data_IF_597812568100
#
_entry.id   IF_597812568100
#
_cell.length_a   1.000
_cell.length_b   1.000
_cell.length_c   1.000
_cell.angle_alpha   90.00
_cell.angle_beta   90.00
_cell.angle_gamma   90.00
#
_symmetry.space_group_name_H-M   'P 1'
#
loop_
_entity.id
_entity.type
_entity.pdbx_description
1 polymer ?
#
# COMPACT_ATOMS: atom_id res chain seq x y z
N UNK A 1 25.87 -14.24 9.80
CA UNK A 1 25.97 -13.40 8.87
C UNK A 1 24.37 -12.87 9.30
N UNK A 2 24.03 -11.82 9.55
CA UNK A 2 22.78 -10.86 9.28
C UNK A 2 22.10 -10.76 7.84
N UNK A 3 20.65 -11.82 8.39
CA UNK A 3 19.80 -11.83 7.37
C UNK A 3 18.73 -10.63 6.57
N UNK A 4 18.85 -10.02 5.78
CA UNK A 4 17.52 -8.81 5.63
C UNK A 4 16.17 -9.19 5.71
N UNK A 5 15.89 -8.92 7.08
CA UNK A 5 14.35 -8.87 7.63
C UNK A 5 13.33 -8.16 6.65
N UNK A 6 12.18 -8.42 6.23
CA UNK A 6 11.06 -7.52 5.83
C UNK A 6 10.27 -6.74 6.83
N UNK A 7 9.83 -5.47 6.32
CA UNK A 7 9.62 -4.67 7.24
C UNK A 7 7.79 -4.88 7.83
N UNK A 8 8.10 -5.49 9.06
CA UNK A 8 5.92 -5.91 9.31
C UNK A 8 5.61 -4.97 9.29
N UNK A 9 6.07 -3.55 9.56
CA UNK A 9 5.15 -2.74 9.39
C UNK A 9 4.14 -2.31 8.05
N UNK A 10 5.04 -2.42 7.32
CA UNK A 10 4.82 -2.73 5.79
C UNK A 10 3.86 -3.15 5.05
N UNK A 11 4.10 -4.54 5.54
CA UNK A 11 2.88 -6.03 5.42
C UNK A 11 1.76 -5.39 5.92
N UNK A 12 1.46 -4.84 7.35
CA UNK A 12 0.29 -4.77 7.88
C UNK A 12 -0.64 -3.34 6.71
N UNK A 13 0.24 -2.64 6.26
CA UNK A 13 -0.33 -1.66 5.44
C UNK A 13 -0.59 -1.93 3.87
N UNK A 14 0.13 -2.70 3.38
CA UNK A 14 0.35 -3.13 1.95
C UNK A 14 -0.63 -4.63 1.61
N UNK A 15 -1.22 -4.61 0.35
CA UNK A 15 -1.17 -5.88 0.26
C UNK A 15 -0.39 -6.28 -1.64
N UNK A 16 0.21 -6.98 -1.62
CA UNK A 16 0.46 -7.55 -2.97
C UNK A 16 -0.36 -8.31 -3.47
N UNK A 17 -0.74 -8.08 -5.10
CA UNK A 17 -2.01 -8.76 -5.40
C UNK A 17 -0.71 -10.28 -6.42
N UNK A 18 -1.82 -11.17 -6.61
CA UNK A 18 -0.82 -11.99 -7.29
C UNK A 18 -0.26 -11.53 -8.79
N UNK A 19 -0.85 -10.47 -9.19
CA UNK A 19 -0.33 -10.03 -10.48
C UNK A 19 0.97 -9.10 -10.20
N UNK A 20 1.58 -8.60 -9.33
CA UNK A 20 2.45 -7.74 -9.03
C UNK A 20 2.46 -6.98 -8.54
N UNK A 21 0.70 -6.29 -8.48
CA UNK A 21 0.24 -4.83 -8.07
C UNK A 21 -0.04 -3.87 -6.38
N UNK A 22 0.46 -3.23 -6.14
CA UNK A 22 0.96 -2.95 -4.64
C UNK A 22 -0.92 -2.27 -4.23
N UNK A 23 -1.55 -2.67 -3.56
CA UNK A 23 -2.63 -2.01 -3.26
C UNK A 23 -2.55 -1.46 -1.76
N UNK A 24 -2.86 0.20 -1.41
CA UNK A 24 -2.93 0.32 -0.21
C UNK A 24 -4.22 1.14 0.29
N UNK A 25 -4.80 1.51 1.55
CA UNK A 25 -5.54 2.17 1.78
C UNK A 25 -5.39 3.79 1.34
N UNK A 26 -6.86 4.45 1.32
CA UNK A 26 -6.32 6.18 0.96
C UNK A 26 -5.88 6.90 2.24
N UNK A 27 -5.21 7.46 2.68
CA UNK A 27 -5.05 8.45 3.81
C UNK A 27 -6.11 9.40 3.92
N UNK A 28 -6.12 9.55 5.34
CA UNK A 28 -6.98 10.91 5.82
C UNK A 28 -8.33 10.20 6.12
N UNK A 29 -8.82 9.14 6.27
CA UNK A 29 -9.86 8.19 6.08
C UNK A 29 -10.40 7.75 7.57
N UNK A 30 -9.72 8.21 8.45
CA UNK A 30 -10.22 8.06 9.88
C UNK A 30 -11.33 9.21 10.89
N UNK A 31 -11.21 10.41 10.26
CA UNK A 31 -12.10 10.76 11.24
C UNK A 31 -12.54 12.28 9.94
N UNK A 32 -13.30 13.31 10.57
CA UNK A 32 -13.82 14.51 9.92
C UNK A 32 -14.81 13.99 8.60
N UNK A 33 -15.58 12.98 8.51
CA UNK A 33 -16.41 12.24 7.25
C UNK A 33 -17.21 13.34 7.05
N UNK A 34 -18.08 13.73 8.06
CA UNK A 34 -19.30 14.40 7.89
C UNK A 34 -19.23 15.43 6.99
N UNK A 35 -17.89 16.19 6.32
CA UNK A 35 -17.52 16.84 5.58
C UNK A 35 -17.55 16.99 4.15
N UNK A 36 -17.30 15.37 3.80
CA UNK A 36 -17.65 14.59 2.70
C UNK A 36 -18.74 14.35 1.76
N UNK A 37 -19.05 14.73 0.36
CA UNK A 37 -19.73 13.91 0.09
C UNK A 37 -19.88 12.59 -0.22
N UNK A 38 -20.77 11.87 -0.32
CA UNK A 38 -21.64 10.37 -0.50
C UNK A 38 -20.15 9.56 -1.15
N UNK A 39 -20.03 10.31 -2.40
CA UNK A 39 -19.02 9.92 -3.65
C UNK A 39 -17.77 9.82 -3.11
N UNK A 40 -17.29 11.11 -2.66
CA UNK A 40 -15.92 11.12 -2.26
C UNK A 40 -15.56 10.16 -0.85
N UNK A 41 -16.79 9.95 0.00
CA UNK A 41 -16.44 8.49 0.82
C UNK A 41 -16.54 7.49 0.60
N UNK A 42 -17.09 7.23 -0.93
CA UNK A 42 -17.07 5.61 -1.19
C UNK A 42 -15.84 5.43 -1.63
N UNK A 43 -15.20 6.13 -2.73
CA UNK A 43 -13.94 6.30 -2.98
C UNK A 43 -12.71 6.30 -2.83
N UNK A 44 -12.81 6.83 -1.64
CA UNK A 44 -11.78 7.19 -0.60
C UNK A 44 -11.78 5.85 0.46
N UNK A 45 -13.06 5.35 0.67
CA UNK A 45 -12.96 3.78 1.72
C UNK A 45 -12.52 2.60 0.51
N UNK A 46 -12.50 2.49 -0.63
CA UNK A 46 -11.63 1.50 -1.37
C UNK A 46 -10.24 1.22 -1.15
N UNK A 47 -9.49 0.59 -1.44
CA UNK A 47 -8.32 0.19 -1.58
C UNK A 47 -7.60 0.47 -3.16
N UNK A 48 -6.61 1.59 -3.56
CA UNK A 48 -6.31 1.90 -4.52
C UNK A 48 -4.68 0.99 -5.02
N UNK A 49 -4.22 1.01 -6.35
CA UNK A 49 -3.01 0.62 -6.69
C UNK A 49 -2.16 1.95 -6.21
N UNK A 50 -0.81 1.41 -5.94
CA UNK A 50 0.18 2.61 -6.01
C UNK A 50 0.78 2.75 -7.32
N UNK A 51 0.80 3.79 -7.90
CA UNK A 51 1.53 3.84 -9.27
C UNK A 51 2.34 4.64 -9.36
N UNK A 52 3.22 5.29 -7.87
CA UNK A 52 4.23 6.22 -8.01
C UNK A 52 5.51 4.94 -8.23
N UNK A 53 6.33 5.47 -9.02
CA UNK A 53 7.54 4.97 -9.13
C UNK A 53 8.32 4.59 -8.30
N UNK A 54 8.35 5.61 -7.86
CA UNK A 54 9.87 5.92 -6.69
C UNK A 54 9.47 5.15 -5.49
N UNK A 55 7.90 5.88 -4.97
CA UNK A 55 7.44 4.65 -3.81
C UNK A 55 7.38 2.48 -4.24
N UNK A 56 7.09 2.71 -5.27
CA UNK A 56 7.40 1.24 -5.87
C UNK A 56 8.86 0.55 -5.62
N UNK A 57 9.61 1.47 -5.93
CA UNK A 57 11.13 0.87 -6.07
C UNK A 57 11.39 0.58 -4.41
N UNK A 58 11.27 1.65 -3.44
CA UNK A 58 11.06 1.82 -2.18
C UNK A 58 10.79 0.47 -1.27
N UNK A 59 9.34 0.31 -1.55
CA UNK A 59 8.06 -0.60 -1.31
C UNK A 59 9.11 -2.31 -1.31
N UNK A 60 9.48 -2.57 -2.52
CA UNK A 60 10.42 -3.52 -3.47
C UNK A 60 11.50 -3.76 -2.03
N UNK A 61 12.18 -2.87 -2.18
CA UNK A 61 13.42 -3.51 -1.32
C UNK A 61 12.99 -3.37 0.41
N UNK A 62 12.21 -2.85 1.17
CA UNK A 62 11.67 -3.11 1.82
C UNK A 62 10.98 -4.52 2.83
N UNK A 63 10.31 -4.90 1.49
CA UNK A 63 9.73 -6.45 1.30
C UNK A 63 10.45 -7.45 1.26
N UNK A 64 11.61 -7.75 0.79
CA UNK A 64 12.67 -8.02 0.18
C UNK A 64 12.04 -9.66 -0.65
N UNK A 65 11.93 -11.00 -0.02
CA UNK A 65 11.13 -12.15 -0.25
C UNK A 65 9.99 -11.86 -0.86
N UNK A 66 8.95 -11.29 -0.40
CA UNK A 66 7.79 -10.73 -0.37
C UNK A 66 7.68 -9.66 -1.98
N UNK A 67 8.83 -9.17 -1.76
CA UNK A 67 8.42 -7.88 -2.64
C UNK A 67 9.20 -8.23 -4.11
N UNK A 68 9.22 -9.89 -4.12
CA UNK A 68 10.32 -10.30 -6.06
C UNK A 68 9.28 -10.57 -6.88
N UNK A 69 8.01 -10.19 -7.08
CA UNK A 69 6.80 -10.11 -7.45
C UNK A 69 6.01 -8.83 -8.28
N UNK A 70 6.71 -7.86 -7.52
CA UNK A 70 6.44 -6.43 -7.09
C UNK A 70 6.75 -6.14 -9.09
N UNK A 71 5.81 -5.60 -9.60
CA UNK A 71 5.94 -4.71 -11.39
C UNK A 71 5.91 -3.42 -10.74
#
# INVERSE_FOLDING_TARGET
>A
MPKIKSKKTLLKRVKVTKTGKIMKKNVSTGHLKRKWSASSQHRKKGREEQLDRGHIKIIRNLLVKKGKGIK
#
